data_IF_608287706175
#
_entry.id   IF_608287706175
#
_cell.length_a   1.000
_cell.length_b   1.000
_cell.length_c   1.000
_cell.angle_alpha   90.00
_cell.angle_beta   90.00
_cell.angle_gamma   90.00
#
_symmetry.space_group_name_H-M   'P 1'
#
loop_
_entity.id
_entity.type
_entity.pdbx_description
1 polymer ?
#
# COMPACT_ATOMS: atom_id res chain seq x y z
N UNK A 1 -15.45 73.80 -7.62
CA UNK A 1 -16.25 73.03 -7.83
C UNK A 1 -16.19 72.31 -9.26
N UNK A 2 -16.46 71.19 -9.38
CA UNK A 2 -16.55 70.40 -10.45
C UNK A 2 -15.60 69.12 -10.66
N UNK A 3 -15.64 67.82 -10.62
CA UNK A 3 -15.26 66.71 -10.70
C UNK A 3 -14.77 66.51 -12.59
N UNK A 4 -13.48 65.61 -12.62
CA UNK A 4 -13.98 64.14 -12.89
C UNK A 4 -12.42 63.62 -13.42
N UNK A 5 -12.23 62.42 -12.94
CA UNK A 5 -11.53 61.22 -13.04
C UNK A 5 -11.77 60.94 -14.76
N UNK A 6 -10.74 60.12 -15.31
CA UNK A 6 -10.82 59.17 -15.99
C UNK A 6 -9.56 59.03 -17.01
N UNK A 7 -8.57 58.54 -16.63
CA UNK A 7 -7.29 58.00 -17.14
C UNK A 7 -6.21 57.38 -16.74
N UNK A 8 -6.02 55.92 -16.84
CA UNK A 8 -4.89 55.17 -16.98
C UNK A 8 -4.87 54.57 -15.59
N UNK A 9 -5.73 53.36 -14.89
CA UNK A 9 -5.30 52.57 -14.64
C UNK A 9 -6.14 51.37 -15.09
N UNK A 10 -5.25 50.80 -16.31
CA UNK A 10 -5.58 49.18 -16.59
C UNK A 10 -4.67 48.75 -16.23
N UNK A 11 -4.18 48.02 -15.28
CA UNK A 11 -2.71 47.22 -15.19
C UNK A 11 -2.39 46.84 -14.00
N UNK A 12 -4.03 45.60 -13.54
CA UNK A 12 -4.29 45.06 -12.30
C UNK A 12 -5.18 43.93 -12.89
N UNK A 13 -5.46 43.92 -14.03
CA UNK A 13 -6.33 42.38 -14.50
C UNK A 13 -5.83 41.15 -15.56
N UNK A 14 -4.22 41.48 -15.95
CA UNK A 14 -4.15 40.91 -16.56
C UNK A 14 -2.99 39.81 -15.72
N UNK A 15 -2.52 40.13 -14.92
CA UNK A 15 -1.43 39.62 -13.80
C UNK A 15 -2.05 38.24 -13.24
N UNK A 16 -3.39 38.66 -12.57
CA UNK A 16 -3.86 37.49 -11.99
C UNK A 16 -4.29 36.07 -12.64
N UNK A 17 -4.93 36.35 -13.36
CA UNK A 17 -5.51 34.85 -14.20
C UNK A 17 -4.31 34.30 -14.73
N UNK A 18 -3.29 35.10 -15.39
CA UNK A 18 -1.82 34.36 -15.61
C UNK A 18 -1.34 33.47 -14.71
N UNK A 19 -1.48 34.35 -13.04
CA UNK A 19 -0.97 33.63 -11.94
C UNK A 19 -1.49 32.63 -11.68
N UNK A 20 -2.57 32.34 -11.81
CA UNK A 20 -3.82 31.18 -11.18
C UNK A 20 -3.25 30.18 -12.16
N UNK A 21 -3.38 30.25 -13.60
CA UNK A 21 -2.64 29.36 -14.33
C UNK A 21 -1.68 28.43 -15.03
N UNK A 22 -0.66 29.67 -13.99
CA UNK A 22 0.87 28.87 -13.82
C UNK A 22 1.02 28.26 -12.76
N UNK A 23 0.39 28.70 -11.50
CA UNK A 23 -0.34 27.91 -10.32
C UNK A 23 -0.80 26.35 -10.71
N UNK A 24 -1.80 26.81 -11.22
CA UNK A 24 -2.52 25.23 -11.60
C UNK A 24 -1.45 24.21 -12.87
N UNK A 25 -0.79 25.00 -13.76
CA UNK A 25 0.22 24.33 -14.58
C UNK A 25 1.03 23.42 -12.97
N UNK A 26 2.17 24.12 -12.42
CA UNK A 26 2.81 23.50 -11.67
C UNK A 26 2.67 22.83 -10.61
N UNK A 27 1.08 22.88 -10.25
CA UNK A 27 0.84 21.68 -9.14
C UNK A 27 0.32 20.64 -10.08
N UNK A 28 0.03 20.29 -11.38
CA UNK A 28 -0.12 19.41 -12.26
C UNK A 28 0.72 19.17 -12.25
N UNK A 29 2.29 19.45 -12.79
CA UNK A 29 3.40 18.58 -13.00
C UNK A 29 3.99 18.44 -11.46
N UNK A 30 3.92 18.64 -10.58
CA UNK A 30 4.54 18.40 -9.21
C UNK A 30 3.64 17.15 -8.83
N UNK A 31 2.43 17.27 -9.14
CA UNK A 31 1.27 15.82 -8.27
C UNK A 31 1.60 14.87 -9.79
N UNK A 32 2.05 15.07 -11.13
CA UNK A 32 2.65 14.03 -11.89
C UNK A 32 4.02 13.51 -11.79
N UNK A 33 4.98 14.38 -11.09
CA UNK A 33 6.11 14.05 -10.68
C UNK A 33 6.20 12.56 -8.90
N UNK A 34 4.80 13.17 -8.62
CA UNK A 34 5.08 12.56 -7.23
C UNK A 34 5.14 11.14 -7.96
N UNK A 35 4.01 10.53 -8.48
CA UNK A 35 3.71 9.49 -9.35
C UNK A 35 5.11 8.83 -10.33
N UNK A 36 5.94 9.68 -10.50
CA UNK A 36 7.24 9.20 -11.06
C UNK A 36 8.61 8.92 -10.18
N UNK A 37 8.66 9.43 -9.04
CA UNK A 37 9.89 9.30 -8.20
C UNK A 37 9.68 8.30 -7.02
N UNK A 38 8.35 7.69 -6.92
CA UNK A 38 8.56 6.00 -6.28
C UNK A 38 9.23 5.48 -7.13
N UNK A 39 9.71 4.93 -8.40
CA UNK A 39 9.47 4.21 -9.13
C UNK A 39 11.38 3.97 -9.19
N UNK A 40 11.94 4.86 -8.51
CA UNK A 40 13.73 4.93 -8.87
C UNK A 40 14.15 4.23 -7.78
N UNK A 41 14.49 3.73 -7.03
CA UNK A 41 15.32 3.44 -6.15
C UNK A 41 14.87 1.67 -5.37
N UNK A 42 13.98 1.31 -5.84
CA UNK A 42 13.00 -0.32 -5.44
C UNK A 42 13.63 -0.93 -6.71
N UNK A 43 14.26 -2.53 -6.31
CA UNK A 43 13.88 -3.60 -7.47
C UNK A 43 13.08 -3.71 -7.50
N UNK A 44 12.30 -3.89 -8.95
CA UNK A 44 11.18 -4.12 -9.09
C UNK A 44 10.56 -5.66 -8.66
N UNK A 45 9.77 -5.45 -7.40
CA UNK A 45 9.04 -6.92 -6.96
C UNK A 45 8.83 -7.77 -7.79
N UNK A 46 9.55 -8.84 -8.19
CA UNK A 46 9.01 -9.80 -8.57
C UNK A 46 7.66 -11.07 -8.51
N UNK A 47 6.83 -10.35 -8.79
CA UNK A 47 5.21 -11.23 -8.78
C UNK A 47 5.82 -12.84 -9.22
N UNK A 48 6.25 -13.89 -8.34
CA UNK A 48 5.92 -15.08 -8.98
C UNK A 48 4.45 -15.56 -8.26
N UNK A 49 3.89 -16.58 -8.92
CA UNK A 49 1.92 -16.89 -8.14
C UNK A 49 2.72 -17.29 -6.16
N UNK A 50 2.04 -17.20 -5.78
CA UNK A 50 2.17 -17.60 -4.47
C UNK A 50 1.68 -18.22 -4.30
N UNK A 51 2.15 -19.21 -3.29
CA UNK A 51 1.66 -21.15 -3.30
C UNK A 51 0.94 -21.33 -1.86
N UNK A 52 -0.35 -21.33 -1.98
CA UNK A 52 -1.05 -21.41 -0.16
C UNK A 52 -1.45 -22.68 0.20
N UNK A 53 -0.89 -23.54 0.81
CA UNK A 53 -0.78 -24.62 2.06
C UNK A 53 -1.32 -24.39 3.37
N UNK A 54 -2.44 -24.99 3.36
CA UNK A 54 -3.30 -24.28 4.69
C UNK A 54 -3.31 -23.15 5.32
N UNK A 55 -2.68 -22.97 6.22
CA UNK A 55 -2.58 -21.77 6.80
C UNK A 55 -1.07 -20.74 6.30
N UNK A 56 -0.39 -21.34 5.56
CA UNK A 56 1.01 -20.69 4.94
C UNK A 56 0.76 -20.19 3.37
N UNK A 57 0.67 -18.74 3.35
CA UNK A 57 1.40 -18.24 2.28
C UNK A 57 2.98 -17.96 2.09
N UNK A 58 3.27 -19.23 0.92
CA UNK A 58 4.47 -19.18 0.40
C UNK A 58 4.82 -17.87 -0.87
N UNK A 59 5.98 -17.01 -0.79
CA UNK A 59 6.42 -16.11 -1.56
C UNK A 59 7.46 -16.18 -1.90
N UNK A 60 8.29 -15.30 -2.72
CA UNK A 60 9.33 -14.48 -3.14
C UNK A 60 9.62 -13.46 -2.47
N UNK A 61 8.77 -12.97 -3.45
CA UNK A 61 9.30 -10.43 -2.80
C UNK A 61 7.53 -10.40 -2.54
N UNK A 62 6.15 -10.73 -3.15
CA UNK A 62 5.39 -10.45 -3.01
C UNK A 62 4.65 -11.40 -2.98
N UNK A 63 3.10 -11.54 -1.88
CA UNK A 63 2.24 -12.12 -2.41
C UNK A 63 1.07 -11.46 -3.71
N UNK A 64 0.89 -13.19 -3.87
CA UNK A 64 -0.29 -12.89 -4.75
C UNK A 64 -1.34 -13.77 -4.42
N UNK A 65 -2.25 -13.16 -4.41
CA UNK A 65 -3.68 -13.84 -4.03
C UNK A 65 -4.97 -13.25 -4.57
N UNK A 66 -5.19 -14.47 -4.81
CA UNK A 66 -7.17 -14.22 -5.53
C UNK A 66 -8.18 -13.57 -4.90
N UNK A 67 -8.95 -12.34 -4.71
CA UNK A 67 -9.94 -12.56 -4.62
C UNK A 67 -10.60 -13.47 -3.22
N UNK A 68 -10.97 -14.34 -3.88
CA UNK A 68 -11.44 -15.76 -4.18
C UNK A 68 -11.37 -16.85 -2.82
N UNK A 69 -9.13 -16.44 -2.53
CA UNK A 69 -8.97 -17.12 -1.73
C UNK A 69 -8.49 -16.43 -0.26
N UNK A 70 -8.64 -15.08 -0.56
CA UNK A 70 -8.55 -13.87 0.47
C UNK A 70 -10.34 -14.06 1.40
N UNK A 71 -11.48 -14.14 0.70
CA UNK A 71 -12.44 -15.21 1.08
C UNK A 71 -12.42 -16.06 2.16
N UNK A 72 -11.61 -17.30 1.05
CA UNK A 72 -11.31 -18.44 2.42
C UNK A 72 -11.04 -18.43 2.99
N UNK A 73 -9.79 -17.37 3.13
CA UNK A 73 -8.96 -17.55 4.70
C UNK A 73 -9.74 -16.70 5.61
N UNK A 74 -10.25 -15.64 5.03
CA UNK A 74 -11.72 -14.76 5.85
C UNK A 74 -12.57 -15.91 6.78
N UNK A 75 -13.16 -16.53 5.96
CA UNK A 75 -14.24 -17.62 6.43
C UNK A 75 -13.33 -18.84 7.64
N UNK A 76 -12.11 -18.66 6.93
CA UNK A 76 -11.35 -19.88 7.77
C UNK A 76 -11.12 -19.48 8.84
N UNK A 77 -10.42 -18.40 9.23
CA UNK A 77 -10.14 -17.56 10.35
C UNK A 77 -11.40 -17.80 11.13
N UNK A 78 -12.62 -16.26 10.64
CA UNK A 78 -13.65 -16.48 11.47
C UNK A 78 -14.94 -17.74 11.78
N UNK A 79 -14.17 -18.80 11.42
CA UNK A 79 -14.58 -20.32 11.76
C UNK A 79 -13.72 -20.98 13.06
N UNK A 80 -12.83 -20.39 13.37
CA UNK A 80 -12.31 -20.89 14.39
C UNK A 80 -12.83 -19.97 15.73
N UNK A 81 -12.89 -21.08 16.63
CA UNK A 81 -12.96 -20.26 18.04
C UNK A 81 -12.08 -19.40 18.55
N UNK A 82 -11.79 -18.15 19.06
CA UNK A 82 -10.84 -17.19 19.88
C UNK A 82 -11.32 -15.78 18.90
N UNK A 83 -10.51 -15.00 19.78
CA UNK A 83 -10.80 -13.49 19.87
C UNK A 83 -9.93 -12.94 18.98
N UNK A 84 -8.63 -13.30 18.45
CA UNK A 84 -7.16 -12.96 18.00
C UNK A 84 -6.75 -13.90 17.03
N UNK A 85 -6.67 -13.23 15.74
CA UNK A 85 -5.33 -13.95 14.91
C UNK A 85 -3.79 -13.43 14.89
N UNK A 86 -3.20 -13.92 14.72
CA UNK A 86 -1.34 -13.71 14.67
C UNK A 86 -1.17 -13.74 13.43
N UNK A 87 -1.03 -13.25 12.57
CA UNK A 87 -0.18 -13.29 10.89
C UNK A 87 1.52 -13.47 11.41
N UNK A 88 1.92 -14.43 11.73
CA UNK A 88 3.70 -14.27 11.31
C UNK A 88 4.17 -14.27 9.91
N UNK A 89 5.13 -13.45 9.32
CA UNK A 89 5.64 -13.47 8.05
C UNK A 89 7.38 -13.23 8.56
N UNK A 90 7.76 -14.47 7.33
CA UNK A 90 8.95 -14.44 7.41
C UNK A 90 9.81 -13.53 6.09
N UNK A 91 10.74 -13.33 5.85
CA UNK A 91 11.25 -12.73 4.75
C UNK A 91 12.64 -13.49 4.60
N UNK A 92 12.79 -13.91 3.46
CA UNK A 92 14.03 -14.68 3.42
C UNK A 92 15.15 -13.93 2.99
N UNK A 93 15.34 -12.73 2.05
CA UNK A 93 16.31 -11.83 2.12
C UNK A 93 16.26 -10.40 2.98
N UNK A 94 15.95 -10.96 4.64
CA UNK A 94 15.38 -9.84 5.71
C UNK A 94 14.89 -8.22 5.28
N UNK A 95 14.37 -8.13 4.02
CA UNK A 95 14.01 -6.88 3.39
C UNK A 95 12.48 -6.59 4.27
N UNK A 96 12.39 -5.77 4.92
CA UNK A 96 11.48 -5.27 6.76
C UNK A 96 10.47 -4.19 5.14
N UNK A 97 10.78 -3.99 4.06
CA UNK A 97 9.68 -3.33 3.01
C UNK A 97 9.48 -3.98 2.53
N UNK A 98 9.43 -5.23 1.97
CA UNK A 98 8.99 -6.46 0.95
C UNK A 98 7.69 -6.91 1.89
N UNK A 99 8.45 -7.41 3.45
CA UNK A 99 7.56 -7.82 4.58
C UNK A 99 6.20 -6.66 4.57
N UNK A 100 6.65 -5.16 5.14
CA UNK A 100 5.68 -4.56 4.98
C UNK A 100 4.24 -4.50 4.43
N UNK A 101 5.07 -4.52 2.77
CA UNK A 101 4.05 -4.34 1.84
C UNK A 101 3.31 -5.92 1.59
N UNK A 102 3.59 -7.13 2.02
CA UNK A 102 2.84 -8.47 2.15
C UNK A 102 1.83 -8.67 3.24
N UNK A 103 2.44 -7.95 4.61
CA UNK A 103 1.52 -7.20 5.39
C UNK A 103 -0.02 -6.31 5.01
N UNK A 104 0.68 -5.59 4.28
CA UNK A 104 -0.40 -4.46 3.95
C UNK A 104 -1.07 -4.65 2.72
N UNK A 105 -0.78 -5.48 1.65
CA UNK A 105 -1.53 -6.89 0.80
C UNK A 105 -2.22 -7.37 1.58
N UNK A 106 -2.03 -8.53 2.53
CA UNK A 106 -2.36 -9.40 3.31
C UNK A 106 -3.91 -8.57 4.10
N UNK A 107 -3.54 -7.28 4.61
CA UNK A 107 -4.51 -6.79 6.19
C UNK A 107 -5.83 -6.44 4.79
N UNK A 108 -5.64 -5.49 3.07
CA UNK A 108 -6.62 -4.93 2.62
C UNK A 108 -7.41 -6.57 2.11
N UNK A 109 -7.03 -7.32 1.20
CA UNK A 109 -7.36 -8.46 1.08
C UNK A 109 -8.20 -9.20 2.09
N UNK A 110 -8.10 -9.54 3.49
CA UNK A 110 -8.55 -10.10 4.33
C UNK A 110 -10.15 -9.46 4.54
N UNK A 111 -9.82 -8.16 4.85
CA UNK A 111 -11.20 -6.94 4.82
C UNK A 111 -11.61 -7.18 6.13
N UNK A 112 -12.83 -7.01 6.58
CA UNK A 112 -13.63 -6.84 7.63
C UNK A 112 -13.65 -8.56 8.77
N UNK A 113 -12.85 -8.76 9.18
CA UNK A 113 -13.33 -9.89 10.18
C UNK A 113 -13.38 -9.36 11.73
N UNK A 114 -13.89 -10.48 12.54
CA UNK A 114 -14.83 -10.64 13.72
C UNK A 114 -13.53 -10.73 14.52
N UNK A 115 -12.46 -10.52 14.37
CA UNK A 115 -11.00 -11.01 15.65
C UNK A 115 -10.31 -9.61 15.70
N UNK A 116 -9.13 -9.44 16.32
CA UNK A 116 -8.22 -8.79 16.30
C UNK A 116 -7.22 -9.15 15.78
N UNK A 117 -6.35 -8.81 14.79
CA UNK A 117 -5.45 -8.93 14.06
C UNK A 117 -4.04 -8.10 14.63
N UNK A 118 -3.16 -9.70 14.91
CA UNK A 118 -1.72 -8.84 14.88
C UNK A 118 -0.84 -9.44 14.06
N UNK A 119 -0.12 -8.93 13.58
CA UNK A 119 1.60 -8.52 12.75
C UNK A 119 2.74 -9.04 13.67
N UNK A 120 3.35 -9.93 13.19
CA UNK A 120 4.52 -10.34 14.07
C UNK A 120 5.66 -10.70 12.73
N UNK A 121 6.99 -9.76 12.92
CA UNK A 121 8.11 -10.81 12.04
C UNK A 121 8.74 -11.71 12.81
N UNK A 122 8.90 -12.40 12.09
CA UNK A 122 9.93 -14.13 12.54
C UNK A 122 11.04 -13.70 12.00
N UNK A 123 12.13 -13.77 12.99
CA UNK A 123 13.77 -13.78 12.95
C UNK A 123 14.35 -15.02 12.48
N UNK A 124 13.57 -16.06 12.83
CA UNK A 124 13.94 -17.04 12.03
C UNK A 124 13.08 -17.76 10.81
N UNK A 125 13.79 -18.56 10.33
CA UNK A 125 12.93 -19.01 9.13
C UNK A 125 11.67 -20.20 9.78
N UNK A 126 10.06 -19.93 10.08
CA UNK A 126 9.24 -20.30 10.06
C UNK A 126 8.90 -21.25 8.89
N UNK A 127 9.29 -20.99 7.87
CA UNK A 127 8.26 -21.52 6.34
C UNK A 127 8.56 -22.98 6.00
N UNK A 128 9.55 -23.42 6.85
CA UNK A 128 10.44 -24.73 6.59
C UNK A 128 10.58 -24.96 4.73
N UNK A 129 10.81 -24.09 4.31
CA UNK A 129 11.65 -23.77 2.84
C UNK A 129 12.46 -23.35 2.61
N UNK A 130 13.06 -22.26 1.53
CA UNK A 130 14.11 -21.71 1.61
C UNK A 130 13.08 -20.73 0.59
N UNK A 131 12.15 -20.11 0.87
CA UNK A 131 11.35 -18.88 0.55
C UNK A 131 11.00 -18.37 1.59
N UNK A 132 10.15 -16.92 1.20
CA UNK A 132 9.57 -16.00 2.03
C UNK A 132 7.80 -16.75 2.58
N UNK A 133 7.68 -16.54 3.75
CA UNK A 133 6.05 -16.81 3.97
C UNK A 133 5.29 -16.12 5.04
N UNK A 134 4.10 -16.33 4.79
CA UNK A 134 3.04 -15.43 5.92
C UNK A 134 1.98 -16.63 6.53
N UNK A 135 2.19 -16.87 8.00
CA UNK A 135 1.28 -17.74 8.61
C UNK A 135 0.54 -17.31 9.25
N UNK A 136 -0.37 -18.07 9.70
CA UNK A 136 -1.70 -17.23 10.43
C UNK A 136 -2.31 -18.31 11.03
N UNK A 137 -2.55 -18.08 12.36
CA UNK A 137 -3.09 -18.75 13.61
C UNK A 137 -3.96 -17.71 14.54
N UNK A 138 -4.89 -18.64 14.98
CA UNK A 138 -5.75 -18.06 15.65
C UNK A 138 -6.05 -18.43 17.10
N UNK A 139 -5.91 -17.69 18.18
CA UNK A 139 -5.70 -17.35 19.31
C UNK A 139 -7.25 -17.99 20.18
#
# INVERSE_FOLDING_TARGET
MGDSDESLAPMVDGLSSGLCMLILVATVFMISSIDTTVAVHSEPFRFYKSQMINNIIYYNDAIEITPDEFKMIARAINSNGGGRVIISGYQKDQSLNKLLYNFVVFQNGLGDINKKVEYKQAKENICNRDVSCLIWEVD
#
